data_IF_729692053464
#
_entry.id   IF_729692053464
#
_cell.length_a   1.000
_cell.length_b   1.000
_cell.length_c   1.000
_cell.angle_alpha   90.00
_cell.angle_beta   90.00
_cell.angle_gamma   90.00
#
_symmetry.space_group_name_H-M   'P 1'
#
loop_
_entity.id
_entity.type
_entity.pdbx_description
1 polymer ?
#
# COMPACT_ATOMS: atom_id res chain seq x y z
N UNK A 1 5.13 42.94 51.27
CA UNK A 1 4.28 41.88 50.44
C UNK A 1 4.10 41.74 49.14
N UNK A 2 5.01 40.50 48.55
CA UNK A 2 5.35 40.45 47.19
C UNK A 2 3.79 39.53 46.73
N UNK A 3 3.87 40.29 45.52
CA UNK A 3 2.88 39.49 45.06
C UNK A 3 3.18 38.43 43.88
N UNK A 4 3.05 37.44 44.18
CA UNK A 4 3.34 36.18 43.42
C UNK A 4 2.25 35.99 42.05
N UNK A 5 2.62 36.37 41.21
CA UNK A 5 1.39 36.42 39.72
C UNK A 5 1.90 35.12 39.50
N UNK A 6 1.18 34.09 39.29
CA UNK A 6 0.86 32.62 39.21
C UNK A 6 0.59 32.95 37.17
N UNK A 7 1.38 32.73 36.75
CA UNK A 7 1.16 32.66 35.18
C UNK A 7 0.63 31.07 34.64
N UNK A 8 -0.58 30.81 34.20
CA UNK A 8 -1.12 29.67 33.92
C UNK A 8 -0.37 29.52 32.57
N UNK A 9 0.27 28.69 32.15
CA UNK A 9 0.83 28.52 30.54
C UNK A 9 -0.13 27.12 30.14
N UNK A 10 -1.17 27.86 29.46
CA UNK A 10 -1.92 27.17 28.91
C UNK A 10 -1.60 26.05 27.65
N UNK A 11 -0.77 24.98 28.01
CA UNK A 11 -0.59 23.82 26.79
C UNK A 11 -1.70 23.87 26.27
N UNK A 12 -1.46 24.71 24.67
CA UNK A 12 -2.63 23.99 23.37
C UNK A 12 -1.61 22.30 23.03
N UNK A 13 -2.47 21.63 23.01
CA UNK A 13 -1.88 20.31 22.76
C UNK A 13 -2.98 20.64 21.39
N UNK A 14 -1.85 20.71 20.64
CA UNK A 14 -1.98 20.03 19.11
C UNK A 14 -2.49 18.81 18.93
N UNK A 15 -3.43 18.37 18.69
CA UNK A 15 -3.85 17.30 18.46
C UNK A 15 -3.85 16.81 17.00
N UNK A 16 -2.84 16.62 16.32
CA UNK A 16 -2.30 16.35 15.53
C UNK A 16 -3.66 15.35 14.47
N UNK A 17 -4.82 15.95 14.26
CA UNK A 17 -5.46 15.45 13.31
C UNK A 17 -4.84 14.77 11.54
N UNK A 18 -3.97 13.73 11.88
CA UNK A 18 -3.13 12.90 10.72
C UNK A 18 -4.01 11.99 10.32
N UNK A 19 -5.61 11.49 10.97
CA UNK A 19 -6.13 10.54 10.89
C UNK A 19 -6.85 9.90 9.78
N UNK A 20 -6.97 11.00 8.97
CA UNK A 20 -8.45 11.43 7.71
C UNK A 20 -7.94 12.20 6.87
N UNK A 21 -6.07 12.38 6.70
CA UNK A 21 -5.93 12.55 5.30
C UNK A 21 -5.63 11.96 4.36
N UNK A 22 -4.88 12.14 2.99
CA UNK A 22 -4.63 11.28 2.20
C UNK A 22 -2.98 11.68 1.94
N UNK A 23 -2.16 11.14 1.04
CA UNK A 23 -1.16 11.48 1.10
C UNK A 23 -0.60 12.37 0.24
N UNK A 24 0.25 13.59 0.19
CA UNK A 24 0.53 14.94 -0.02
C UNK A 24 1.41 14.61 -1.33
N UNK A 25 1.07 13.92 -2.38
CA UNK A 25 1.20 13.89 -3.36
C UNK A 25 0.49 14.16 -4.54
N UNK A 26 1.43 14.43 -5.65
CA UNK A 26 0.68 15.38 -7.10
C UNK A 26 -0.75 15.03 -6.73
N UNK A 27 -1.44 13.79 -7.34
CA UNK A 27 -1.99 12.81 -7.81
C UNK A 27 -3.07 12.58 -6.98
N UNK A 28 -2.94 12.96 -5.60
CA UNK A 28 -3.60 12.89 -4.59
C UNK A 28 -4.62 13.94 -3.88
N UNK A 29 -5.94 13.21 -4.09
CA UNK A 29 -7.32 14.34 -2.72
C UNK A 29 -6.49 14.28 -1.90
N UNK A 30 -7.25 15.96 -1.00
CA UNK A 30 -6.80 16.20 0.18
C UNK A 30 -7.33 15.21 1.02
N UNK A 31 -8.38 15.08 1.35
CA UNK A 31 -9.12 13.79 2.19
C UNK A 31 -9.84 12.79 1.56
N UNK A 32 -9.80 11.53 1.80
CA UNK A 32 -10.56 10.57 1.41
C UNK A 32 -12.54 10.71 1.27
N UNK A 33 -12.55 10.12 0.03
CA UNK A 33 -14.15 10.64 -0.62
C UNK A 33 -14.78 9.52 -1.45
N UNK A 34 -16.22 9.23 -1.33
CA UNK A 34 -16.45 8.37 -1.96
C UNK A 34 -15.99 8.68 -3.62
N UNK A 35 -15.61 7.62 -4.87
CA UNK A 35 -15.39 7.66 -5.91
C UNK A 35 -16.42 6.71 -6.71
N UNK A 36 -17.71 7.07 -7.24
CA UNK A 36 -18.62 5.73 -7.94
C UNK A 36 -17.42 5.47 -9.07
N UNK A 37 -16.81 6.12 -9.89
CA UNK A 37 -16.88 5.54 -11.31
C UNK A 37 -15.58 5.36 -11.42
N UNK A 38 -14.91 4.46 -10.61
CA UNK A 38 -13.68 4.04 -10.56
C UNK A 38 -13.83 2.75 -11.21
N UNK A 39 -12.81 2.63 -12.27
CA UNK A 39 -12.60 1.73 -13.87
C UNK A 39 -12.08 0.57 -13.00
N UNK A 40 -11.16 0.80 -12.22
CA UNK A 40 -10.23 -0.19 -11.08
C UNK A 40 -9.77 0.41 -9.93
N UNK A 41 -9.69 -0.45 -9.03
CA UNK A 41 -8.54 -0.16 -7.38
C UNK A 41 -9.85 0.59 -6.82
N UNK A 42 -11.46 -0.67 -7.27
CA UNK A 42 -12.68 -0.38 -6.95
C UNK A 42 -12.73 -0.83 -5.38
N UNK A 43 -11.49 -1.53 -4.70
CA UNK A 43 -11.43 -1.77 -3.44
C UNK A 43 -11.54 -0.52 -2.70
N UNK A 44 -11.27 0.47 -3.21
CA UNK A 44 -11.18 1.72 -2.27
C UNK A 44 -12.56 2.97 -2.96
N UNK A 45 -13.43 2.67 -3.38
CA UNK A 45 -14.29 3.28 -4.19
C UNK A 45 -15.65 3.99 -3.17
N UNK A 46 -15.78 3.79 -2.29
CA UNK A 46 -16.52 4.35 -0.71
C UNK A 46 -15.42 5.24 -0.01
N UNK A 47 -14.69 4.67 -0.15
CA UNK A 47 -13.67 5.85 0.32
C UNK A 47 -12.43 6.06 -0.32
N UNK A 48 -12.24 6.92 -1.44
CA UNK A 48 -10.62 6.64 -2.52
C UNK A 48 -9.94 8.24 -2.30
N UNK A 49 -8.77 8.08 -1.91
CA UNK A 49 -7.68 9.13 -1.97
C UNK A 49 -7.09 9.25 -3.79
N UNK A 50 -7.90 8.76 -4.65
CA UNK A 50 -7.40 9.02 -5.73
C UNK A 50 -8.76 9.61 -6.60
N UNK A 51 -8.22 10.32 -7.36
CA UNK A 51 -10.13 10.34 -8.34
C UNK A 51 -10.11 9.35 -9.19
N UNK A 52 -11.68 9.19 -9.77
CA UNK A 52 -11.97 8.29 -10.83
C UNK A 52 -11.01 8.13 -12.17
N UNK A 53 -10.50 9.56 -12.60
CA UNK A 53 -9.52 9.52 -13.92
C UNK A 53 -8.25 8.47 -13.83
N UNK A 54 -7.73 8.85 -12.44
CA UNK A 54 -6.56 7.81 -12.85
C UNK A 54 -6.19 6.24 -12.70
N UNK A 55 -7.93 6.05 -12.27
CA UNK A 55 -8.15 4.86 -12.67
C UNK A 55 -8.53 4.09 -13.90
N UNK A 56 -9.10 4.86 -14.85
CA UNK A 56 -8.76 5.26 -16.26
C UNK A 56 -7.32 4.64 -17.17
N UNK A 57 -6.39 4.96 -16.38
CA UNK A 57 -5.52 4.28 -16.86
C UNK A 57 -5.00 3.24 -16.31
N UNK A 58 -5.70 2.26 -15.25
CA UNK A 58 -5.13 0.71 -15.19
C UNK A 58 -6.66 0.01 -15.45
N UNK A 59 -7.66 0.25 -16.47
CA UNK A 59 -8.87 -0.10 -17.01
C UNK A 59 -8.40 -1.27 -17.92
N UNK A 60 -7.54 -0.99 -19.01
CA UNK A 60 -7.26 -2.18 -19.86
C UNK A 60 -5.69 -2.74 -19.28
N UNK A 61 -5.61 -4.22 -19.90
CA UNK A 61 -4.50 -4.91 -19.50
C UNK A 61 -3.96 -5.09 -21.31
N UNK A 62 -2.79 -4.76 -21.67
CA UNK A 62 -1.66 -4.47 -20.95
C UNK A 62 -1.79 -3.04 -20.18
N UNK A 63 -0.89 -2.97 -18.99
CA UNK A 63 -0.82 -1.50 -18.75
C UNK A 63 0.27 -1.02 -19.30
N UNK A 64 0.74 -0.15 -20.02
CA UNK A 64 1.97 -0.05 -20.80
C UNK A 64 2.45 1.03 -20.05
N UNK A 65 2.22 2.16 -19.75
CA UNK A 65 2.25 3.41 -18.67
C UNK A 65 1.28 3.79 -18.07
N UNK A 66 1.85 4.05 -16.94
CA UNK A 66 0.94 5.00 -15.51
C UNK A 66 1.58 6.65 -15.77
N UNK A 67 1.10 7.57 -16.13
CA UNK A 67 1.55 8.68 -15.77
C UNK A 67 3.00 9.01 -16.62
N UNK A 68 4.15 8.73 -16.54
CA UNK A 68 5.53 9.15 -16.71
C UNK A 68 6.03 7.34 -17.22
N UNK A 69 5.59 6.78 -16.18
CA UNK A 69 6.43 5.70 -15.78
C UNK A 69 5.65 4.54 -16.57
N UNK A 70 6.47 3.95 -17.96
CA UNK A 70 6.70 2.65 -18.22
C UNK A 70 6.56 1.52 -17.67
N UNK A 71 5.87 0.67 -17.74
CA UNK A 71 5.70 -0.43 -16.67
C UNK A 71 6.45 -2.17 -17.88
N UNK A 72 6.34 -1.68 -19.43
CA UNK A 72 7.24 -2.13 -19.93
C UNK A 72 8.66 -2.69 -20.57
N UNK A 73 9.23 -1.77 -19.78
CA UNK A 73 11.04 -1.89 -20.42
C UNK A 73 11.45 -2.95 -20.13
N UNK A 74 11.40 -4.06 -19.69
CA UNK A 74 11.86 -5.56 -20.33
C UNK A 74 10.61 -6.28 -21.08
N UNK A 75 9.87 -5.74 -21.58
CA UNK A 75 9.09 -6.83 -21.95
C UNK A 75 7.60 -6.25 -21.32
N UNK A 76 6.32 -6.81 -22.41
CA UNK A 76 5.21 -7.08 -21.19
C UNK A 76 4.81 -7.71 -20.13
N UNK A 77 4.15 -7.35 -18.88
CA UNK A 77 4.48 -8.13 -17.66
C UNK A 77 3.19 -9.16 -18.27
N UNK A 78 3.30 -10.45 -17.60
CA UNK A 78 1.78 -11.19 -17.59
C UNK A 78 0.86 -11.01 -16.83
N UNK A 79 0.37 -11.46 -17.12
CA UNK A 79 -1.15 -11.18 -16.71
C UNK A 79 -1.39 -11.08 -14.89
N UNK A 80 -0.71 -12.21 -14.21
CA UNK A 80 -0.75 -12.32 -13.07
C UNK A 80 0.17 -11.17 -12.24
N UNK A 81 1.41 -10.70 -12.78
CA UNK A 81 2.25 -10.13 -12.00
C UNK A 81 1.73 -8.56 -12.74
N UNK A 82 1.09 -8.16 -13.61
CA UNK A 82 0.34 -7.18 -13.40
C UNK A 82 -0.82 -6.63 -12.75
N UNK A 83 -1.23 -8.27 -12.29
CA UNK A 83 -2.28 -7.79 -11.03
C UNK A 83 -1.86 -7.69 -9.89
N UNK A 84 -0.65 -7.79 -9.48
CA UNK A 84 0.08 -7.69 -8.28
C UNK A 84 0.02 -6.41 -8.29
N UNK A 85 1.17 -5.75 -9.23
CA UNK A 85 1.54 -4.39 -9.44
C UNK A 85 0.69 -3.52 -9.49
N UNK A 86 -0.57 -3.92 -10.19
CA UNK A 86 -1.73 -3.10 -10.19
C UNK A 86 -2.19 -2.84 -8.64
N UNK A 87 -2.57 -3.68 -8.43
CA UNK A 87 -2.56 -4.13 -6.36
C UNK A 87 -1.68 -2.71 -5.92
N UNK A 88 -0.39 -2.45 -5.63
CA UNK A 88 0.27 -2.19 -4.92
C UNK A 88 -0.07 -0.19 -5.59
N UNK A 89 -0.13 0.26 -6.55
CA UNK A 89 -0.56 1.22 -7.53
C UNK A 89 -2.13 1.95 -6.83
N UNK A 90 -3.01 0.52 -6.81
CA UNK A 90 -4.24 1.53 -6.15
C UNK A 90 -4.16 1.22 -4.80
N UNK A 91 -3.44 0.50 -4.32
CA UNK A 91 -2.91 0.61 -2.59
C UNK A 91 -2.37 2.37 -2.38
N UNK A 92 -1.42 2.32 -2.96
CA UNK A 92 -0.75 3.97 -3.30
C UNK A 92 -1.09 4.80 -3.28
N UNK A 93 -1.88 5.07 -4.59
CA UNK A 93 -2.84 6.24 -5.12
C UNK A 93 -4.32 6.42 -4.64
N UNK A 94 -5.10 5.41 -3.89
CA UNK A 94 -6.75 4.94 -3.37
C UNK A 94 -6.90 5.17 -2.16
N UNK A 95 -5.72 3.96 -1.48
CA UNK A 95 -6.40 3.85 -0.31
C UNK A 95 -6.58 5.37 0.68
N UNK A 96 -7.34 4.97 1.54
CA UNK A 96 -7.57 5.95 2.49
C UNK A 96 -7.14 5.99 3.64
N UNK A 97 -6.26 5.00 3.60
CA UNK A 97 -5.23 4.49 4.94
C UNK A 97 -3.95 4.76 4.56
N UNK A 98 -3.70 5.08 3.43
CA UNK A 98 -1.75 5.05 2.62
C UNK A 98 -1.52 6.10 3.98
N UNK A 99 -1.68 7.27 4.08
CA UNK A 99 -1.13 8.16 5.03
C UNK A 99 -1.37 8.07 6.39
N UNK A 100 -1.39 6.93 6.69
CA UNK A 100 -0.75 6.34 8.21
C UNK A 100 0.54 5.87 8.17
N UNK A 101 0.93 5.55 7.19
CA UNK A 101 2.72 5.27 7.02
C UNK A 101 3.18 6.26 6.30
N UNK A 102 2.72 7.32 6.28
CA UNK A 102 3.21 8.56 5.38
C UNK A 102 4.88 8.70 6.22
N UNK A 103 5.98 8.66 4.96
CA UNK A 103 7.22 8.79 5.42
C UNK A 103 7.35 10.29 6.01
N UNK A 104 8.22 10.21 7.07
CA UNK A 104 8.32 11.37 8.08
C UNK A 104 9.02 12.87 7.35
N UNK A 105 9.63 12.28 6.25
CA UNK A 105 10.58 13.82 5.85
C UNK A 105 10.00 13.53 4.06
N UNK A 106 9.18 12.96 3.82
CA UNK A 106 8.61 13.31 2.31
C UNK A 106 6.63 12.93 2.44
N UNK A 107 6.47 13.41 2.32
CA UNK A 107 4.75 13.67 2.45
C UNK A 107 3.94 12.94 1.36
N UNK A 108 4.56 12.78 0.58
CA UNK A 108 3.63 12.13 -1.07
C UNK A 108 4.38 10.61 -0.52
N UNK A 109 5.29 10.33 0.14
CA UNK A 109 5.83 8.88 0.16
C UNK A 109 5.12 7.49 1.16
N UNK A 110 5.03 6.81 1.89
CA UNK A 110 5.09 5.71 2.41
C UNK A 110 6.15 5.35 3.07
N UNK A 111 5.96 4.68 4.33
CA UNK A 111 7.32 4.19 5.08
C UNK A 111 7.10 2.52 5.87
N UNK A 112 7.19 1.46 5.96
CA UNK A 112 7.03 0.60 6.47
C UNK A 112 5.43 -0.04 6.64
N UNK A 113 4.56 0.15 5.41
CA UNK A 113 3.24 -0.29 4.82
C UNK A 113 3.63 -2.20 5.46
N UNK A 114 2.97 -2.71 6.57
CA UNK A 114 2.91 -4.21 6.49
C UNK A 114 2.57 -5.29 5.81
N UNK A 115 2.90 -5.33 5.11
CA UNK A 115 2.54 -6.27 3.53
C UNK A 115 2.53 -7.85 4.93
N UNK A 116 1.32 -8.62 4.06
CA UNK A 116 1.15 -9.96 4.36
C UNK A 116 2.36 -10.55 3.80
N UNK A 117 3.26 -11.70 4.39
CA UNK A 117 4.06 -12.76 4.07
C UNK A 117 3.17 -13.68 2.39
N UNK A 118 2.23 -13.75 2.53
CA UNK A 118 1.55 -14.60 1.66
C UNK A 118 1.15 -13.78 0.72
N UNK A 119 1.22 -12.69 0.74
CA UNK A 119 0.73 -11.50 -0.66
C UNK A 119 2.44 -11.28 -1.20
N UNK A 120 3.32 -11.38 -0.51
CA UNK A 120 4.37 -11.20 -1.00
C UNK A 120 4.93 -12.50 -1.71
N UNK A 121 4.64 -13.44 -1.27
CA UNK A 121 5.65 -15.05 -2.14
C UNK A 121 4.18 -14.90 -3.44
N UNK A 122 2.63 -15.18 -2.97
CA UNK A 122 2.16 -14.54 -4.38
C UNK A 122 2.72 -13.85 -5.48
N UNK A 123 2.92 -12.68 -5.28
CA UNK A 123 3.78 -11.51 -6.05
C UNK A 123 4.47 -11.99 -6.30
N UNK A 124 5.89 -12.57 -6.24
CA UNK A 124 6.81 -13.36 -6.65
C UNK A 124 6.48 -14.21 -7.54
N UNK A 125 5.98 -15.40 -6.98
CA UNK A 125 5.54 -16.58 -7.85
C UNK A 125 4.74 -16.26 -8.91
N UNK A 126 3.55 -15.05 -9.02
CA UNK A 126 3.64 -14.64 -10.23
C UNK A 126 4.31 -14.06 -11.53
N UNK A 127 5.24 -13.59 -10.77
CA UNK A 127 6.20 -12.52 -11.68
C UNK A 127 7.37 -13.03 -11.58
N UNK A 128 8.15 -14.18 -11.04
CA UNK A 128 9.08 -14.67 -11.16
C UNK A 128 10.12 -15.01 -12.55
N UNK A 129 8.96 -15.41 -13.93
CA UNK A 129 9.35 -15.42 -14.74
C UNK A 129 9.04 -13.76 -15.83
N UNK A 130 9.18 -13.12 -15.44
CA UNK A 130 8.78 -11.92 -16.08
C UNK A 130 10.19 -11.17 -15.94
N UNK A 131 10.47 -10.04 -16.65
CA UNK A 131 11.96 -9.75 -16.52
C UNK A 131 11.56 -8.03 -15.96
N UNK A 132 12.67 -7.60 -15.45
CA UNK A 132 12.65 -6.33 -14.81
C UNK A 132 14.64 -5.81 -15.09
N UNK A 133 14.81 -4.81 -15.19
CA UNK A 133 15.73 -4.00 -15.35
C UNK A 133 16.39 -3.12 -14.21
N UNK A 134 15.19 -2.79 -13.02
CA UNK A 134 15.70 -2.59 -11.57
C UNK A 134 15.64 -3.18 -11.09
N UNK A 135 16.06 -2.66 -9.34
CA UNK A 135 15.89 -3.82 -8.36
C UNK A 135 14.72 -2.83 -7.69
N UNK A 136 14.96 -1.87 -7.25
CA UNK A 136 14.05 -0.57 -6.57
C UNK A 136 13.60 0.35 -7.96
N UNK A 137 12.28 0.29 -8.08
CA UNK A 137 11.33 1.07 -8.78
C UNK A 137 11.09 2.48 -8.92
N UNK A 138 11.26 2.81 -7.68
CA UNK A 138 11.57 4.71 -7.68
C UNK A 138 13.04 5.37 -7.89
N UNK A 139 14.12 4.75 -7.65
CA UNK A 139 15.20 5.04 -7.59
C UNK A 139 16.27 4.73 -8.74
N UNK A 140 15.94 3.52 -8.80
CA UNK A 140 17.13 3.21 -10.00
C UNK A 140 16.81 3.08 -11.39
N UNK A 141 15.63 4.00 -11.98
CA UNK A 141 16.12 4.20 -13.12
C UNK A 141 16.98 5.62 -13.54
N UNK A 142 17.19 5.86 -15.05
CA UNK A 142 17.17 6.72 -15.77
C UNK A 142 16.47 7.27 -16.37
N UNK A 143 16.37 8.67 -16.16
CA UNK A 143 15.35 9.45 -16.19
C UNK A 143 15.49 10.22 -17.38
N UNK A 144 14.67 10.20 -18.93
CA UNK A 144 15.37 11.22 -19.99
C UNK A 144 14.21 13.02 -19.84
N UNK A 145 14.86 13.58 -20.68
CA UNK A 145 14.43 15.22 -20.76
C UNK A 145 12.60 15.32 -20.95
N UNK A 146 12.38 14.20 -21.05
CA UNK A 146 11.04 13.94 -21.40
C UNK A 146 10.21 13.28 -19.80
N UNK A 147 11.02 13.23 -19.32
CA UNK A 147 10.59 12.65 -17.49
C UNK A 147 10.13 11.20 -17.70
N UNK A 148 10.53 10.28 -18.38
CA UNK A 148 10.39 8.65 -19.17
C UNK A 148 11.33 7.92 -18.60
N UNK A 149 11.24 7.03 -17.27
CA UNK A 149 11.97 6.20 -17.03
C UNK A 149 12.76 4.94 -18.04
N UNK A 150 13.91 4.53 -17.77
CA UNK A 150 14.60 3.70 -18.86
C UNK A 150 15.61 3.14 -18.25
N UNK A 151 15.71 2.22 -18.58
CA UNK A 151 16.50 0.76 -17.94
C UNK A 151 18.32 1.28 -18.01
N UNK A 152 18.54 0.92 -16.92
CA UNK A 152 19.87 1.33 -16.70
C UNK A 152 20.88 0.11 -16.94
N UNK A 153 20.05 -1.12 -16.10
CA UNK A 153 20.88 -2.76 -16.58
C UNK A 153 20.23 -3.39 -18.04
N UNK A 154 20.84 -4.11 -17.59
CA UNK A 154 20.30 -5.26 -18.62
C UNK A 154 19.06 -6.10 -18.23
N UNK A 155 17.76 -6.31 -18.86
CA UNK A 155 16.36 -7.27 -18.67
C UNK A 155 16.79 -8.17 -17.98
N UNK A 156 16.44 -8.91 -16.65
CA UNK A 156 16.98 -10.49 -15.70
C UNK A 156 15.44 -10.23 -15.76
N UNK A 157 15.11 -12.09 -15.29
CA UNK A 157 14.02 -12.40 -14.65
C UNK A 157 13.95 -12.26 -13.23
N UNK A 158 12.88 -11.52 -13.07
CA UNK A 158 12.59 -11.54 -11.54
C UNK A 158 12.89 -12.88 -10.69
N UNK A 159 13.10 -13.76 -10.82
CA UNK A 159 13.96 -14.71 -9.75
C UNK A 159 15.15 -14.74 -10.06
N UNK A 160 16.01 -13.72 -10.60
CA UNK A 160 16.99 -13.94 -10.48
C UNK A 160 17.54 -11.96 -9.99
N UNK A 161 16.35 -10.90 -10.58
CA UNK A 161 16.69 -10.41 -9.41
C UNK A 161 16.17 -9.99 -8.07
N UNK A 162 15.91 -10.86 -7.63
CA UNK A 162 15.08 -11.16 -6.02
C UNK A 162 14.88 -12.45 -5.45
N UNK A 163 15.63 -12.34 -4.61
CA UNK A 163 15.86 -14.03 -3.92
C UNK A 163 14.75 -14.71 -3.70
N UNK A 164 13.28 -14.05 -3.37
CA UNK A 164 11.98 -14.44 -2.81
C UNK A 164 10.65 -13.43 -2.62
N UNK A 165 9.99 -13.47 -2.25
CA UNK A 165 8.26 -12.91 -2.00
C UNK A 165 9.20 -11.65 -1.03
N UNK A 166 10.23 -11.65 -0.21
CA UNK A 166 10.14 -10.87 1.03
C UNK A 166 11.28 -9.95 0.32
N UNK A 167 12.27 -10.34 0.27
CA UNK A 167 13.32 -9.61 -0.58
C UNK A 167 12.55 -8.71 -2.08
N UNK A 168 11.63 -9.15 -2.68
CA UNK A 168 10.98 -8.54 -3.45
C UNK A 168 10.35 -7.86 -3.19
N UNK A 169 9.22 -7.74 -2.48
CA UNK A 169 8.85 -6.45 -1.46
C UNK A 169 9.50 -5.66 -0.31
N UNK A 170 10.08 -5.87 0.00
CA UNK A 170 11.01 -4.88 0.68
C UNK A 170 12.35 -3.68 -0.10
N UNK A 171 12.31 -4.55 -1.54
CA UNK A 171 13.23 -4.18 -2.39
C UNK A 171 13.01 -2.93 -3.03
N UNK A 172 11.70 -3.42 -3.82
CA UNK A 172 11.21 -2.85 -5.20
C UNK A 172 10.42 -1.50 -4.80
N UNK A 173 10.02 -0.84 -3.44
CA UNK A 173 9.57 0.40 -3.55
C UNK A 173 10.10 0.69 -2.44
N UNK A 174 11.32 0.20 -2.06
CA UNK A 174 12.70 0.70 -1.17
C UNK A 174 11.91 0.47 0.39
N UNK A 175 11.84 1.15 1.17
CA UNK A 175 11.39 1.71 2.43
C UNK A 175 10.08 1.60 2.78
N UNK A 176 9.29 1.66 1.87
CA UNK A 176 7.75 1.89 1.58
C UNK A 176 7.24 0.61 2.10
N UNK A 177 7.63 -0.56 2.14
CA UNK A 177 6.86 -1.64 2.31
C UNK A 177 8.18 -2.67 3.54
N UNK A 178 7.24 -3.25 4.36
CA UNK A 178 8.22 -4.06 5.01
C UNK A 178 7.27 -5.46 5.07
N UNK A 179 7.57 -6.80 5.15
CA UNK A 179 6.70 -8.13 5.77
C UNK A 179 6.35 -8.42 6.94
N UNK A 180 5.20 -7.91 7.30
CA UNK A 180 5.09 -8.76 8.41
C UNK A 180 4.97 -9.89 9.11
N UNK A 181 5.17 -10.42 10.73
CA UNK A 181 5.40 -11.71 11.21
C UNK A 181 4.14 -11.96 10.74
N UNK A 182 3.04 -11.33 11.50
CA UNK A 182 1.64 -11.53 11.52
C UNK A 182 1.09 -11.84 10.28
N UNK A 183 0.20 -13.01 10.23
CA UNK A 183 -0.78 -13.55 9.46
C UNK A 183 -1.69 -12.58 9.13
N UNK A 184 -2.07 -11.99 10.22
CA UNK A 184 -3.36 -10.84 9.86
C UNK A 184 -3.03 -9.79 9.96
N UNK A 185 -2.02 -9.38 11.00
CA UNK A 185 -1.56 -7.74 10.87
C UNK A 185 -1.01 -7.18 9.64
N UNK A 186 -1.28 -7.41 8.55
CA UNK A 186 -0.93 -7.62 7.44
C UNK A 186 -1.38 -6.93 6.44
N UNK A 187 -1.51 -6.33 5.35
CA UNK A 187 -2.52 -6.01 4.14
C UNK A 187 -1.73 -6.85 3.34
N UNK A 188 -2.84 -7.11 2.62
CA UNK A 188 -2.48 -7.83 1.16
C UNK A 188 -3.74 -7.83 0.18
N UNK A 189 -4.18 -6.10 -0.20
CA UNK A 189 -4.83 -5.79 -0.91
C UNK A 189 -6.04 -6.46 -1.93
N UNK A 190 -6.74 -6.36 -0.78
CA UNK A 190 -8.25 -7.22 -0.85
C UNK A 190 -9.11 -6.74 0.43
N UNK A 191 -10.55 -7.64 0.46
CA UNK A 191 -11.65 -7.46 1.21
C UNK A 191 -11.32 -7.53 2.80
N UNK A 192 -10.07 -8.54 2.98
CA UNK A 192 -9.40 -8.58 3.93
C UNK A 192 -8.88 -7.70 4.94
N UNK A 193 -8.51 -6.79 4.49
CA UNK A 193 -7.47 -5.66 4.83
C UNK A 193 -8.83 -4.06 5.35
N UNK A 194 -9.49 -4.93 4.98
CA UNK A 194 -10.98 -3.86 5.78
C UNK A 194 -10.88 -4.80 7.67
N UNK A 195 -10.69 -5.55 8.08
CA UNK A 195 -10.59 -6.19 8.75
C UNK A 195 -9.06 -5.28 9.86
N UNK A 196 -8.06 -5.98 8.86
CA UNK A 196 -6.72 -6.22 9.39
C UNK A 196 -6.18 -4.16 9.82
N UNK A 197 -6.69 -3.44 9.29
CA UNK A 197 -6.66 -2.31 9.58
C UNK A 197 -7.39 -1.56 10.39
N UNK A 198 -8.48 -2.30 11.03
CA UNK A 198 -9.05 -1.96 12.12
C UNK A 198 -7.85 -2.18 13.46
N UNK A 199 -7.32 -3.14 13.79
CA UNK A 199 -6.03 -3.35 13.91
C UNK A 199 -4.78 -3.13 14.34
N UNK A 200 -4.31 -2.78 12.98
CA UNK A 200 -3.45 -2.10 12.43
C UNK A 200 -3.24 -0.26 13.19
N UNK A 201 -4.48 0.01 13.21
CA UNK A 201 -4.62 1.90 13.20
C UNK A 201 -4.71 1.85 15.02
N UNK A 202 -4.91 0.78 15.84
CA UNK A 202 -5.60 0.79 17.14
C UNK A 202 -3.94 0.61 17.76
N UNK A 203 -3.04 -0.06 17.23
CA UNK A 203 -1.93 0.08 17.97
C UNK A 203 -1.05 1.70 17.36
N UNK A 204 -1.32 2.24 17.02
CA UNK A 204 -0.78 3.52 17.14
C UNK A 204 -1.11 4.43 17.66
N UNK A 205 -2.24 4.44 18.75
CA UNK A 205 -2.47 4.87 19.94
C UNK A 205 -2.09 4.73 21.61
N UNK A 206 -1.38 3.54 21.47
CA UNK A 206 -0.33 3.03 22.94
C UNK A 206 1.16 2.51 22.01
N UNK A 207 1.76 3.86 22.41
CA UNK A 207 3.42 3.31 22.56
C UNK A 207 3.65 1.88 23.18
N UNK A 208 3.13 0.88 22.32
CA UNK A 208 4.51 0.14 22.73
C UNK A 208 4.52 -1.07 21.84
N UNK A 209 5.96 -1.31 21.75
CA UNK A 209 6.64 -1.88 20.51
C UNK A 209 6.61 -3.75 20.46
N UNK A 210 5.48 -3.86 20.91
CA UNK A 210 5.01 -5.37 21.19
C UNK A 210 3.82 -5.74 20.35
N UNK A 211 3.66 -6.48 19.28
CA UNK A 211 2.22 -6.69 18.84
C UNK A 211 1.97 -7.79 20.04
N UNK A 212 0.87 -7.19 21.02
CA UNK A 212 0.22 -7.80 21.90
C UNK A 212 -0.26 -9.12 21.22
N UNK A 213 0.18 -10.16 21.96
CA UNK A 213 -0.29 -11.87 21.55
C UNK A 213 -1.90 -11.79 21.51
N UNK A 214 -2.47 -10.73 22.21
CA UNK A 214 -4.21 -10.65 22.17
C UNK A 214 -4.79 -9.76 21.14
N UNK A 215 -4.12 -8.99 20.90
CA UNK A 215 -4.16 -8.25 19.26
C UNK A 215 -4.39 -9.15 17.92
N UNK A 216 -3.46 -10.01 17.54
CA UNK A 216 -3.28 -11.50 17.00
C UNK A 216 -3.89 -12.15 16.95
N UNK A 217 -4.88 -12.50 17.96
CA UNK A 217 -5.53 -13.67 18.14
C UNK A 217 -7.04 -12.69 17.94
N UNK A 218 -7.18 -11.92 18.61
CA UNK A 218 -8.34 -11.10 18.11
C UNK A 218 -8.46 -10.69 16.73
N UNK A 219 -7.75 -10.18 15.59
CA UNK A 219 -7.01 -10.44 14.65
C UNK A 219 -8.03 -11.51 13.63
N UNK A 220 -7.56 -12.84 14.59
CA UNK A 220 -7.26 -14.04 13.85
C UNK A 220 -8.77 -14.46 13.69
N UNK A 221 -9.31 -14.42 14.95
CA UNK A 221 -10.75 -14.52 15.30
C UNK A 221 -11.70 -14.27 14.32
N UNK A 222 -11.28 -12.44 14.25
CA UNK A 222 -12.12 -11.60 13.10
C UNK A 222 -12.26 -12.17 11.99
N UNK A 223 -11.16 -12.83 11.36
CA UNK A 223 -10.88 -13.43 9.76
C UNK A 223 -11.37 -14.26 9.94
N UNK A 224 -11.31 -15.39 10.27
CA UNK A 224 -11.78 -16.89 10.89
C UNK A 224 -13.44 -16.65 10.84
N UNK A 225 -14.03 -15.58 11.18
CA UNK A 225 -15.34 -15.15 11.23
C UNK A 225 -15.89 -14.68 9.85
N UNK A 226 -14.87 -13.81 9.41
CA UNK A 226 -15.33 -13.20 8.00
C UNK A 226 -15.10 -14.07 7.04
N UNK A 227 -14.12 -14.77 7.20
CA UNK A 227 -14.04 -16.26 5.88
C UNK A 227 -15.30 -17.04 6.15
N UNK A 228 -15.69 -17.60 7.04
CA UNK A 228 -16.56 -18.49 7.30
C UNK A 228 -17.98 -17.75 6.56
N UNK A 229 -18.39 -16.69 6.80
CA UNK A 229 -19.42 -15.93 6.57
C UNK A 229 -19.32 -15.87 4.82
N UNK A 230 -18.24 -15.07 4.41
CA UNK A 230 -18.01 -15.79 2.80
C UNK A 230 -18.24 -17.15 2.34
N UNK A 231 -17.91 -17.70 2.88
CA UNK A 231 -18.25 -19.64 2.55
C UNK A 231 -19.50 -19.86 2.30
N UNK A 232 -19.98 -19.20 3.47
CA UNK A 232 -21.91 -19.56 3.36
C UNK A 232 -22.61 -18.55 2.65
N UNK A 233 -22.20 -17.53 2.11
CA UNK A 233 -22.73 -16.43 1.09
C UNK A 233 -22.13 -17.08 -0.06
N UNK A 234 -21.21 -17.94 -0.28
CA UNK A 234 -20.74 -18.60 -1.31
C UNK A 234 -21.02 -20.02 -1.33
N UNK A 235 -21.44 -20.52 -1.07
CA UNK A 235 -21.99 -21.96 -0.64
C UNK A 235 -24.15 -21.83 -1.09
N UNK A 236 -24.81 -20.90 -0.88
CA UNK A 236 -26.07 -20.37 -1.02
C UNK A 236 -26.49 -20.55 -2.49
N UNK A 237 -25.23 -19.99 -3.14
CA UNK A 237 -25.54 -19.89 -5.10
C UNK A 237 -24.76 -21.31 -5.79
N UNK A 238 -25.07 -22.23 -5.09
CA UNK A 238 -25.04 -23.52 -5.93
C UNK A 238 -25.77 -24.37 -5.55
#
# INVERSE_FOLDING_TARGET
MLRFAVTLFAVITSSTCKKYSCLEGETHKLKPSPEPNMQECTLYSESSCCYANFTEQLAHSPVIKINNSYWNRCGQLSKSCEDFTKKIECFYRCSPHAAHWIHPNYTAGIQSVPLCQSFCDDWYEACKDDSACVRNWLMDWEWDESGVNHCKNECIPYSEMYVNGTDMCQSMWGESFKVSESSCLCLQMNKKDMMAIKYLLSESSEESSSVSSSEERACQKKLLKFEKLKEEEGGETR
#
